data_IF_400368196722
#
_entry.id   IF_400368196722
#
_cell.length_a   1.000
_cell.length_b   1.000
_cell.length_c   1.000
_cell.angle_alpha   90.00
_cell.angle_beta   90.00
_cell.angle_gamma   90.00
#
_symmetry.space_group_name_H-M   'P 1'
#
loop_
_entity.id
_entity.type
_entity.pdbx_description
1 polymer ?
#
# COMPACT_ATOMS: atom_id res chain seq x y z
N UNK A 1 -7.69 5.25 -13.80
CA UNK A 1 -7.11 4.00 -14.30
C UNK A 1 -6.45 3.22 -13.60
N UNK A 2 -6.43 1.51 -13.93
CA UNK A 2 -6.13 1.16 -13.04
C UNK A 2 -5.94 -0.36 -14.25
N UNK A 3 -4.59 -1.07 -13.66
CA UNK A 3 -4.24 -2.54 -15.03
C UNK A 3 -3.96 -3.18 -13.84
N UNK A 4 -3.79 -4.40 -14.22
CA UNK A 4 -3.12 -5.70 -13.58
C UNK A 4 -2.69 -6.41 -14.38
N UNK A 5 -1.22 -6.25 -13.77
CA UNK A 5 0.45 -6.01 -14.41
C UNK A 5 0.93 -7.66 -13.64
N UNK A 6 0.49 -8.31 -12.85
CA UNK A 6 0.92 -9.32 -12.57
C UNK A 6 -0.32 -10.30 -11.21
N UNK A 7 0.47 -11.37 -11.17
CA UNK A 7 -0.45 -12.34 -10.40
C UNK A 7 0.68 -12.39 -9.35
N UNK A 8 0.12 -12.93 -7.62
CA UNK A 8 1.07 -13.53 -6.93
C UNK A 8 0.30 -14.24 -6.21
N UNK A 9 1.17 -15.19 -5.76
CA UNK A 9 0.67 -15.95 -4.62
C UNK A 9 0.56 -15.43 -3.01
N UNK A 10 -1.04 -15.27 -2.89
CA UNK A 10 -1.34 -14.67 -2.03
C UNK A 10 -1.03 -15.67 -0.63
N UNK A 11 -1.11 -16.39 -0.51
CA UNK A 11 -1.00 -17.52 0.57
C UNK A 11 0.67 -17.14 1.51
N UNK A 12 1.67 -17.15 0.29
CA UNK A 12 2.97 -16.59 1.03
C UNK A 12 2.83 -15.18 1.81
N UNK A 13 2.29 -14.90 1.04
CA UNK A 13 2.64 -13.28 1.43
C UNK A 13 1.76 -13.08 2.74
N UNK A 14 0.55 -14.07 3.00
CA UNK A 14 -0.36 -13.70 4.28
C UNK A 14 0.51 -14.68 5.22
N UNK A 15 1.14 -15.74 4.94
CA UNK A 15 1.87 -16.56 5.70
C UNK A 15 2.78 -15.82 6.69
N UNK A 16 3.73 -14.79 5.68
CA UNK A 16 5.14 -14.28 6.33
C UNK A 16 4.59 -12.71 6.92
N UNK A 17 3.31 -12.29 6.25
CA UNK A 17 2.67 -11.37 7.08
C UNK A 17 2.14 -11.67 8.94
N UNK A 18 1.55 -12.93 8.46
CA UNK A 18 0.84 -13.73 9.91
C UNK A 18 1.95 -13.84 11.25
N UNK A 19 3.28 -14.56 10.40
CA UNK A 19 4.82 -14.41 11.63
C UNK A 19 4.97 -13.06 11.88
N UNK A 20 5.07 -12.14 11.14
CA UNK A 20 6.01 -10.69 11.39
C UNK A 20 5.00 -9.98 11.59
N UNK A 21 3.89 -10.26 11.76
CA UNK A 21 2.60 -9.04 12.59
C UNK A 21 2.47 -8.65 14.10
N UNK A 22 2.85 -9.61 14.76
CA UNK A 22 2.85 -9.16 15.99
C UNK A 22 4.11 -7.92 16.53
N UNK A 23 5.10 -7.95 15.40
CA UNK A 23 6.76 -6.99 16.04
C UNK A 23 6.66 -5.81 15.23
N UNK A 24 5.57 -5.74 14.10
CA UNK A 24 5.49 -4.64 12.63
C UNK A 24 5.21 -3.44 14.04
N UNK A 25 5.96 -2.41 13.70
CA UNK A 25 5.70 -1.05 14.79
C UNK A 25 4.40 -0.07 13.28
N UNK A 26 3.02 0.24 14.36
CA UNK A 26 2.52 0.52 13.06
C UNK A 26 2.25 1.95 13.42
N UNK A 27 2.39 3.08 12.77
CA UNK A 27 2.01 4.66 12.44
C UNK A 27 0.39 4.67 12.52
N UNK A 28 -0.24 5.31 13.42
CA UNK A 28 -1.80 5.73 12.82
C UNK A 28 -1.85 6.86 11.81
N UNK A 29 -2.74 6.50 11.09
CA UNK A 29 -3.49 7.63 10.17
C UNK A 29 -4.62 8.44 10.47
N UNK A 30 -5.18 9.34 11.33
CA UNK A 30 -6.22 9.80 11.32
C UNK A 30 -7.54 9.13 10.83
N UNK A 31 -8.45 8.47 11.65
CA UNK A 31 -10.05 8.24 10.77
C UNK A 31 -9.57 6.96 9.66
N UNK A 32 -8.62 6.81 9.60
CA UNK A 32 -8.60 6.06 8.03
C UNK A 32 -8.33 4.67 8.75
N UNK A 33 -6.96 4.58 9.48
CA UNK A 33 -6.20 3.01 9.68
C UNK A 33 -4.70 3.46 10.21
N UNK A 34 -4.05 2.49 9.99
CA UNK A 34 -2.44 2.65 10.06
C UNK A 34 -1.66 2.15 9.32
N UNK A 35 -0.60 2.40 9.05
CA UNK A 35 0.14 2.14 8.06
C UNK A 35 1.88 1.99 8.70
N UNK A 36 3.00 1.27 8.03
CA UNK A 36 4.19 0.76 8.23
C UNK A 36 4.96 0.35 7.59
N UNK A 37 5.83 1.66 7.73
CA UNK A 37 6.97 1.60 6.19
C UNK A 37 7.84 0.23 5.82
N UNK A 38 7.80 -0.23 5.04
CA UNK A 38 8.60 -1.25 4.27
C UNK A 38 9.65 -0.66 3.65
N UNK A 39 9.94 0.48 3.33
CA UNK A 39 10.78 1.03 3.16
C UNK A 39 11.04 2.55 3.44
N UNK A 40 12.06 3.25 4.00
CA UNK A 40 12.49 4.62 4.78
C UNK A 40 13.24 5.33 3.83
N UNK A 41 13.78 6.73 4.06
CA UNK A 41 14.71 7.41 3.79
C UNK A 41 16.13 7.44 4.56
N UNK A 42 16.91 7.35 4.26
CA UNK A 42 18.11 7.15 5.01
C UNK A 42 18.51 7.93 6.07
N UNK A 43 18.93 7.49 7.29
CA UNK A 43 18.60 8.46 8.78
C UNK A 43 17.45 8.68 9.35
N UNK A 44 16.24 8.45 9.37
CA UNK A 44 15.13 8.15 9.72
C UNK A 44 14.47 7.14 10.24
N UNK A 45 13.48 7.00 11.18
CA UNK A 45 12.75 6.05 11.37
C UNK A 45 12.45 5.09 10.36
N UNK A 46 12.99 3.66 10.65
CA UNK A 46 12.85 2.57 9.29
C UNK A 46 10.74 2.35 9.15
N UNK A 47 9.80 2.54 10.53
CA UNK A 47 8.47 2.35 10.70
C UNK A 47 7.87 3.63 10.23
N UNK A 48 8.22 4.68 10.26
CA UNK A 48 7.11 5.61 10.68
C UNK A 48 6.89 7.01 9.35
N UNK A 49 8.82 6.88 8.87
CA UNK A 49 9.57 8.29 8.16
C UNK A 49 8.19 8.13 6.89
N UNK A 50 7.82 6.78 6.58
CA UNK A 50 6.97 6.70 4.98
C UNK A 50 5.23 6.62 5.61
N UNK A 51 5.53 7.00 6.44
CA UNK A 51 4.02 7.25 6.93
C UNK A 51 3.02 8.37 7.06
N UNK A 52 1.97 8.79 6.36
CA UNK A 52 1.05 9.78 6.03
C UNK A 52 1.21 10.08 5.01
N UNK A 53 0.80 11.30 5.05
CA UNK A 53 1.27 12.34 3.56
C UNK A 53 2.56 12.70 3.41
N UNK A 54 3.33 12.67 2.37
CA UNK A 54 3.95 13.05 2.26
C UNK A 54 4.56 13.89 0.38
N UNK A 55 4.68 15.00 0.41
CA UNK A 55 4.99 15.85 -0.77
C UNK A 55 6.01 16.08 -1.36
N UNK A 56 6.13 15.63 -2.89
CA UNK A 56 7.53 15.83 -3.33
C UNK A 56 8.84 14.98 -3.17
N UNK A 57 8.46 13.97 -2.31
CA UNK A 57 9.56 13.15 -1.13
C UNK A 57 9.29 11.51 -1.78
N UNK A 58 8.03 11.09 -2.15
CA UNK A 58 8.19 9.79 -2.76
C UNK A 58 9.55 8.86 -3.20
N UNK A 59 10.33 9.18 -3.63
CA UNK A 59 11.37 8.73 -4.44
C UNK A 59 12.47 8.45 -3.76
N UNK A 60 12.80 9.53 -2.36
CA UNK A 60 13.80 9.42 -1.40
C UNK A 60 13.56 8.06 -0.30
N UNK A 61 12.28 7.48 -0.33
CA UNK A 61 12.32 6.33 0.19
C UNK A 61 13.25 5.06 0.07
N UNK A 62 14.03 4.70 -0.28
CA UNK A 62 14.73 3.67 -0.86
C UNK A 62 15.20 2.65 -0.04
N UNK A 63 15.16 2.70 1.58
CA UNK A 63 16.26 1.89 2.11
C UNK A 63 15.42 0.82 2.42
N UNK A 64 15.34 -0.52 2.54
CA UNK A 64 14.63 -1.26 3.34
C UNK A 64 14.47 -1.27 4.16
N UNK A 65 13.45 -1.35 5.23
CA UNK A 65 13.57 -1.24 6.51
C UNK A 65 13.85 -2.93 6.82
N UNK A 66 14.77 -2.90 8.03
CA UNK A 66 16.12 -3.87 8.17
C UNK A 66 14.91 -5.50 8.85
N UNK A 67 13.65 -4.85 9.05
CA UNK A 67 12.71 -5.80 9.80
C UNK A 67 12.54 -6.81 8.36
N UNK A 68 12.43 -6.21 7.40
CA UNK A 68 11.07 -6.78 6.17
C UNK A 68 12.73 -7.66 5.08
N UNK A 69 13.95 -7.39 5.31
CA UNK A 69 15.14 -8.06 5.17
C UNK A 69 15.01 -8.96 4.81
N UNK A 70 15.34 -10.32 3.57
CA UNK A 70 15.30 -11.75 3.67
C UNK A 70 13.54 -12.23 3.77
N UNK A 71 12.57 -11.52 3.47
CA UNK A 71 11.46 -11.96 3.14
C UNK A 71 10.83 -11.74 2.08
N UNK A 72 10.01 -12.16 1.75
CA UNK A 72 8.84 -11.92 0.16
C UNK A 72 8.69 -10.39 0.64
N UNK A 73 8.44 -9.68 1.73
CA UNK A 73 8.04 -7.98 1.12
C UNK A 73 9.58 -7.71 0.74
N UNK A 74 10.74 -8.46 0.31
CA UNK A 74 12.09 -7.24 0.16
C UNK A 74 11.74 -8.05 -1.23
N UNK A 75 11.63 -9.00 -1.56
CA UNK A 75 11.73 -9.56 -2.74
C UNK A 75 10.59 -8.91 -3.38
N UNK A 76 9.46 -8.49 -3.63
CA UNK A 76 8.58 -7.85 -4.05
C UNK A 76 9.26 -6.88 -4.13
N UNK A 77 9.45 -5.98 -3.29
CA UNK A 77 10.38 -4.51 -3.66
C UNK A 77 11.10 -3.85 -4.24
N UNK A 78 12.07 -4.65 -4.50
CA UNK A 78 13.30 -5.56 -5.58
C UNK A 78 12.65 -5.63 -7.29
N UNK A 79 11.88 -6.49 -6.78
CA UNK A 79 11.23 -7.28 -8.15
C UNK A 79 10.75 -6.11 -9.05
N UNK A 80 10.19 -5.20 -8.28
CA UNK A 80 9.00 -4.22 -9.12
C UNK A 80 9.81 -2.98 -8.98
N UNK A 81 10.52 -2.55 -8.25
CA UNK A 81 11.85 -1.29 -8.29
C UNK A 81 10.78 -0.23 -7.53
N UNK A 82 10.46 -0.58 -7.00
CA UNK A 82 9.59 0.13 -5.96
C UNK A 82 9.97 1.04 -4.82
N UNK A 83 9.24 2.47 -4.63
CA UNK A 83 9.89 3.65 -3.42
C UNK A 83 8.76 3.65 -2.82
N UNK A 84 8.83 3.97 -1.16
CA UNK A 84 7.69 4.48 -0.15
C UNK A 84 7.18 2.94 -0.29
N UNK A 85 7.47 2.12 -0.08
CA UNK A 85 6.43 0.62 0.28
C UNK A 85 5.80 0.92 1.55
N UNK A 86 4.97 0.38 1.71
CA UNK A 86 3.90 0.31 3.34
C UNK A 86 2.89 -0.44 3.19
N UNK A 87 2.85 -1.49 4.48
CA UNK A 87 1.55 -1.79 4.65
C UNK A 87 0.35 -0.86 5.02
N UNK A 88 -0.33 -1.24 4.59
CA UNK A 88 -1.47 0.08 4.57
C UNK A 88 -3.02 -0.75 5.42
N UNK A 89 -3.14 -0.42 6.23
CA UNK A 89 -4.27 -0.72 7.34
C UNK A 89 -5.33 -0.05 6.67
N UNK A 90 -6.64 -0.23 5.95
CA UNK A 90 -7.56 0.53 6.42
C UNK A 90 -8.87 0.06 7.43
N UNK A 91 -9.53 1.09 8.02
CA UNK A 91 -10.63 0.58 9.22
C UNK A 91 -12.07 0.41 8.10
N UNK A 92 -12.81 -0.26 8.56
CA UNK A 92 -14.09 -0.62 8.39
C UNK A 92 -14.80 0.80 8.28
N UNK A 93 -15.52 1.31 7.10
CA UNK A 93 -16.24 2.12 6.71
C UNK A 93 -15.71 3.70 6.91
N UNK A 94 -14.50 3.62 6.04
CA UNK A 94 -13.47 4.88 6.09
C UNK A 94 -13.61 5.27 4.83
N UNK A 95 -12.96 6.40 4.37
CA UNK A 95 -12.58 6.66 3.01
C UNK A 95 -11.10 7.46 3.03
N UNK A 96 -10.21 7.90 1.95
CA UNK A 96 -9.33 9.36 2.15
C UNK A 96 -10.24 10.13 1.51
N UNK A 97 -9.68 11.44 1.53
CA UNK A 97 -10.85 12.34 0.80
C UNK A 97 -10.23 12.51 -0.47
N UNK A 98 -10.86 13.08 -1.51
CA UNK A 98 -10.07 12.76 -3.44
C UNK A 98 -8.90 14.12 -3.41
N UNK A 99 -8.18 13.22 -3.85
CA UNK A 99 -6.73 13.71 -4.14
C UNK A 99 -5.68 13.17 -5.07
N UNK A 100 -4.52 13.80 -5.30
CA UNK A 100 -3.79 13.05 -6.53
C UNK A 100 -2.57 13.26 -5.98
N UNK A 101 -1.96 11.97 -6.64
CA UNK A 101 -0.10 11.38 -6.17
C UNK A 101 0.26 11.77 -7.16
N UNK A 102 1.67 12.47 -6.38
CA UNK A 102 3.06 12.80 -7.49
C UNK A 102 3.32 11.54 -8.67
N UNK A 103 2.93 10.11 -7.73
CA UNK A 103 3.32 8.86 -8.89
C UNK A 103 2.33 8.17 -8.75
N UNK A 104 2.48 7.26 -10.18
CA UNK A 104 1.31 6.20 -9.76
C UNK A 104 2.29 4.91 -8.57
N UNK A 105 0.89 4.13 -8.04
CA UNK A 105 0.97 3.27 -7.22
C UNK A 105 0.91 2.05 -7.87
N UNK A 106 1.60 0.91 -7.37
CA UNK A 106 1.58 -0.22 -7.34
C UNK A 106 0.37 -0.81 -5.69
N UNK A 107 -0.39 -2.01 -6.11
CA UNK A 107 -1.04 -1.91 -4.95
C UNK A 107 -0.80 -3.49 -5.19
N UNK A 108 -0.67 -4.23 -3.96
CA UNK A 108 -1.15 -6.09 -3.82
C UNK A 108 -1.98 -5.91 -2.70
N UNK A 109 -3.24 -6.25 -2.84
CA UNK A 109 -4.39 -6.61 -1.69
C UNK A 109 -3.62 -7.79 -1.38
N UNK A 110 -3.74 -7.83 0.58
CA UNK A 110 -3.53 -8.82 1.37
C UNK A 110 -4.87 -9.60 1.87
N UNK A 111 -5.55 -8.49 2.42
CA UNK A 111 -6.98 -8.81 3.15
C UNK A 111 -7.77 -7.84 2.56
N UNK A 112 -8.78 -8.10 1.57
CA UNK A 112 -9.79 -7.08 0.87
C UNK A 112 -11.20 -8.08 0.66
N UNK A 113 -12.01 -7.06 0.35
CA UNK A 113 -13.47 -7.82 0.01
C UNK A 113 -14.09 -6.75 -1.38
N UNK A 114 -15.39 -6.80 -1.68
CA UNK A 114 -15.73 -6.12 -2.61
C UNK A 114 -16.51 -4.75 -2.75
N UNK A 115 -16.11 -4.58 -1.51
CA UNK A 115 -16.90 -3.37 -0.74
C UNK A 115 -15.64 -2.29 -0.70
N UNK A 116 -14.64 -2.96 -0.71
CA UNK A 116 -13.53 -1.90 -0.94
C UNK A 116 -13.06 -1.26 -2.49
N UNK A 117 -13.23 -0.71 -2.69
CA UNK A 117 -12.53 0.18 -4.22
C UNK A 117 -12.31 1.55 -4.24
N UNK A 118 -11.20 1.43 -5.74
CA UNK A 118 -11.18 3.04 -5.66
C UNK A 118 -12.36 3.50 -6.74
N UNK A 119 -12.68 4.97 -6.48
CA UNK A 119 -13.46 5.60 -7.13
C UNK A 119 -12.40 7.10 -7.88
N UNK A 120 -12.42 7.02 -9.20
CA UNK A 120 -11.88 8.52 -9.61
C UNK A 120 -13.07 9.36 -9.91
N UNK A 121 -12.23 10.48 -9.95
CA UNK A 121 -13.43 11.46 -10.39
C UNK A 121 -14.52 11.37 -11.35
N UNK A 122 -14.35 10.79 -12.24
CA UNK A 122 -14.95 10.59 -13.65
C UNK A 122 -16.10 9.57 -12.97
N UNK A 123 -16.34 9.16 -12.31
CA UNK A 123 -16.82 8.08 -11.60
C UNK A 123 -16.78 6.40 -11.88
N UNK A 124 -15.83 6.54 -12.13
CA UNK A 124 -15.14 5.13 -12.51
C UNK A 124 -14.44 4.43 -11.32
N UNK A 125 -15.25 2.73 -10.95
CA UNK A 125 -14.73 2.36 -9.87
C UNK A 125 -14.21 1.00 -10.34
N UNK A 126 -13.22 0.37 -9.04
CA UNK A 126 -12.38 -0.08 -9.35
C UNK A 126 -12.08 -1.35 -8.11
N UNK A 127 -12.89 -2.72 -8.03
CA UNK A 127 -11.95 -3.48 -6.81
C UNK A 127 -10.87 -4.07 -7.08
N UNK A 128 -10.26 -3.94 -6.32
CA UNK A 128 -8.39 -4.69 -6.62
C UNK A 128 -8.77 -6.16 -6.28
N UNK A 129 -9.02 -6.83 -6.47
CA UNK A 129 -8.78 -8.20 -5.84
C UNK A 129 -7.46 -8.61 -5.59
N UNK A 130 -7.47 -9.99 -4.61
CA UNK A 130 -6.52 -10.44 -3.84
C UNK A 130 -5.49 -11.37 -5.09
N UNK A 131 -4.25 -11.94 -5.10
CA UNK A 131 -3.44 -12.69 -5.91
C UNK A 131 -3.27 -12.01 -7.18
N UNK A 132 -3.34 -10.88 -7.07
CA UNK A 132 -2.84 -9.86 -8.55
C UNK A 132 -2.03 -8.64 -7.77
N UNK A 133 -1.36 -8.18 -8.72
CA UNK A 133 -0.55 -6.88 -8.69
C UNK A 133 -1.37 -5.94 -9.35
N UNK A 134 -1.64 -4.79 -9.24
CA UNK A 134 -2.53 -3.77 -9.59
C UNK A 134 -1.48 -2.66 -9.93
N UNK A 135 -1.27 -2.08 -11.09
CA UNK A 135 -0.96 -0.81 -10.90
C UNK A 135 -2.22 0.42 -11.50
N UNK A 136 -1.69 1.61 -10.65
CA UNK A 136 -2.94 2.52 -10.37
C UNK A 136 -2.80 3.64 -10.72
N UNK A 137 -3.23 4.63 -11.99
CA UNK A 137 -2.72 6.15 -11.93
C UNK A 137 -3.21 6.76 -10.95
N UNK A 138 -2.36 6.86 -9.99
CA UNK A 138 -3.22 7.91 -8.66
C UNK A 138 -2.54 9.21 -9.12
N UNK A 139 -1.97 9.57 -10.04
CA UNK A 139 -2.29 11.17 -10.70
C UNK A 139 -3.34 11.31 -11.18
N UNK A 140 -4.43 10.59 -11.11
CA UNK A 140 -5.35 11.22 -11.63
C UNK A 140 -6.19 11.29 -10.17
N UNK A 141 -7.44 12.38 -9.79
CA UNK A 141 -8.12 12.50 -8.57
C UNK A 141 -9.38 11.18 -8.52
N UNK A 142 -8.63 10.62 -7.23
CA UNK A 142 -9.17 9.67 -6.47
C UNK A 142 -9.07 9.56 -4.94
N UNK A 143 -9.82 8.63 -5.28
CA UNK A 143 -10.29 8.36 -3.30
C UNK A 143 -10.15 6.57 -3.41
N UNK A 144 -10.26 6.03 -2.21
CA UNK A 144 -10.09 4.63 -1.96
C UNK A 144 -11.37 4.34 -0.66
N UNK A 145 -11.86 3.87 -0.82
CA UNK A 145 -13.12 3.34 0.09
C UNK A 145 -13.19 2.10 0.69
N UNK A 146 -13.36 1.85 1.88
CA UNK A 146 -13.88 0.74 2.73
C UNK A 146 -15.28 1.10 3.28
N UNK A 147 -16.10 0.34 2.46
CA UNK A 147 -17.81 0.33 3.23
C UNK A 147 -18.17 -1.26 4.10
N UNK A 148 -17.07 -2.23 4.13
CA UNK A 148 -16.78 -2.79 4.76
C UNK A 148 -17.39 -3.16 5.95
N UNK A 149 -17.79 -3.90 6.94
CA UNK A 149 -17.56 -3.88 8.58
C UNK A 149 -16.38 -4.95 8.63
N UNK A 150 -15.24 -4.75 7.84
CA UNK A 150 -13.97 -5.20 8.34
C UNK A 150 -13.17 -4.38 7.53
N UNK A 151 -11.75 -4.77 8.12
CA UNK A 151 -10.48 -3.99 7.71
C UNK A 151 -9.34 -4.70 6.74
N UNK A 152 -9.35 -3.72 6.13
CA UNK A 152 -8.04 -4.13 4.41
C UNK A 152 -7.04 -3.96 4.62
N UNK A 153 -6.25 -4.85 4.05
CA UNK A 153 -4.34 -4.65 4.05
C UNK A 153 -4.11 -4.54 2.82
N UNK A 154 -3.61 -3.83 2.23
CA UNK A 154 -2.76 -3.45 1.05
C UNK A 154 -1.18 -3.28 1.63
N UNK A 155 -0.62 -4.08 0.43
CA UNK A 155 0.97 -3.25 0.24
C UNK A 155 0.81 -2.57 -0.87
N UNK A 156 1.52 -1.43 -0.61
CA UNK A 156 1.71 -0.28 -1.58
C UNK A 156 2.55 0.49 -1.53
N UNK A 157 3.36 0.65 -3.13
CA UNK A 157 4.45 1.29 -3.12
C UNK A 157 4.75 1.93 -4.37
N UNK A 158 4.95 2.85 -4.64
CA UNK A 158 5.38 3.88 -5.77
C UNK A 158 6.21 3.00 -7.04
N UNK A 159 4.79 2.85 -7.94
CA UNK A 159 5.91 2.35 -9.39
C UNK A 159 5.91 3.36 -10.38
N UNK A 160 7.51 4.02 -10.33
CA UNK A 160 7.57 4.73 -11.53
C UNK A 160 8.05 4.58 -12.70
N UNK A 161 7.33 3.55 -13.63
CA UNK A 161 7.50 3.21 -14.49
C UNK A 161 6.37 3.53 -15.61
#
# INVERSE_FOLDING_TARGET
>A
MVIKIGNININNILSSFEKLNKDIIWGDVEHIGKQSGLQYKKGENPWLSSVGKKKNMDLEYTEINPFFKNTIFEDIIKKYDLKRTRLMWMTPKSSYSIHTDDYARLHIPLITNKECFFIFKEGIQFHLSVGHVWWVNTKLNHTYLNFSDNPRLHLVGVFNK
#
